data_IF_694919648896
#
_entry.id   IF_694919648896
#
_cell.length_a   1.000
_cell.length_b   1.000
_cell.length_c   1.000
_cell.angle_alpha   90.00
_cell.angle_beta   90.00
_cell.angle_gamma   90.00
#
_symmetry.space_group_name_H-M   'P 1'
#
loop_
_entity.id
_entity.type
_entity.pdbx_description
1 polymer ?
2 non-polymer ?
3 non-polymer ?
4 non-polymer ?
5 water ?
#
# COMPACT_ATOMS: atom_id res chain seq x y z
N UNK A 1 21.67 1.01 -38.68
CA UNK A 1 20.63 0.30 -37.92
C UNK A 1 21.12 -0.06 -36.53
N UNK A 2 22.16 -0.88 -36.43
CA UNK A 2 22.68 -1.32 -35.13
C UNK A 2 22.94 -0.20 -34.11
N UNK A 3 23.62 0.86 -34.52
CA UNK A 3 23.93 1.96 -33.62
C UNK A 3 22.72 2.80 -33.21
N UNK A 4 21.78 2.98 -34.13
CA UNK A 4 20.55 3.72 -33.84
C UNK A 4 19.72 2.89 -32.86
N UNK A 5 19.71 1.57 -33.07
CA UNK A 5 18.98 0.66 -32.19
C UNK A 5 19.58 0.67 -30.79
N UNK A 6 20.91 0.66 -30.69
CA UNK A 6 21.59 0.70 -29.40
C UNK A 6 21.28 1.99 -28.66
N UNK A 7 21.26 3.11 -29.39
CA UNK A 7 20.96 4.42 -28.82
C UNK A 7 19.50 4.45 -28.35
N UNK A 8 18.58 3.85 -29.12
CA UNK A 8 17.18 3.82 -28.69
C UNK A 8 17.10 2.96 -27.44
N UNK A 9 17.82 1.85 -27.42
CA UNK A 9 17.80 0.94 -26.29
C UNK A 9 18.29 1.62 -25.01
N UNK A 10 19.33 2.45 -25.13
CA UNK A 10 19.83 3.18 -23.96
C UNK A 10 18.75 4.11 -23.47
N UNK A 11 18.02 4.72 -24.40
CA UNK A 11 16.93 5.63 -24.05
C UNK A 11 15.73 4.88 -23.43
N UNK A 12 15.45 3.67 -23.90
CA UNK A 12 14.34 2.88 -23.35
C UNK A 12 14.69 2.51 -21.90
N UNK A 13 15.93 2.07 -21.70
CA UNK A 13 16.43 1.69 -20.38
C UNK A 13 16.37 2.86 -19.41
N UNK A 14 16.84 4.02 -19.85
CA UNK A 14 16.82 5.20 -19.00
C UNK A 14 15.40 5.62 -18.64
N UNK A 15 14.49 5.56 -19.60
CA UNK A 15 13.10 5.92 -19.32
C UNK A 15 12.50 4.93 -18.33
N UNK A 16 12.91 3.67 -18.44
CA UNK A 16 12.44 2.64 -17.53
C UNK A 16 12.96 2.90 -16.12
N UNK A 17 14.22 3.30 -16.01
CA UNK A 17 14.82 3.59 -14.69
C UNK A 17 14.09 4.77 -14.03
N UNK A 18 13.80 5.77 -14.83
CA UNK A 18 13.11 6.97 -14.34
C UNK A 18 11.72 6.62 -13.82
N UNK A 19 10.99 5.84 -14.59
CA UNK A 19 9.65 5.39 -14.23
C UNK A 19 9.65 4.52 -12.98
N UNK A 20 10.64 3.63 -12.85
CA UNK A 20 10.71 2.78 -11.67
C UNK A 20 11.02 3.62 -10.43
N UNK A 21 11.89 4.63 -10.58
CA UNK A 21 12.21 5.50 -9.46
C UNK A 21 10.94 6.24 -9.03
N UNK A 22 10.13 6.64 -10.02
CA UNK A 22 8.89 7.31 -9.72
C UNK A 22 7.95 6.34 -9.01
N UNK A 23 7.88 5.10 -9.49
CA UNK A 23 7.05 4.09 -8.85
C UNK A 23 7.48 3.94 -7.38
N UNK A 24 8.78 3.82 -7.14
CA UNK A 24 9.28 3.68 -5.78
C UNK A 24 8.92 4.86 -4.89
N UNK A 25 9.00 6.09 -5.42
CA UNK A 25 8.65 7.27 -4.64
C UNK A 25 7.19 7.24 -4.26
N UNK A 26 6.33 6.94 -5.23
CA UNK A 26 4.90 6.86 -5.00
C UNK A 26 4.58 5.78 -3.96
N UNK A 27 5.21 4.61 -4.09
CA UNK A 27 5.00 3.52 -3.15
C UNK A 27 5.39 3.96 -1.73
N UNK A 28 6.55 4.60 -1.58
CA UNK A 28 6.98 5.02 -0.24
C UNK A 28 5.95 5.98 0.34
N UNK A 29 5.53 6.96 -0.48
CA UNK A 29 4.52 7.94 -0.08
C UNK A 29 3.26 7.23 0.42
N UNK A 30 2.74 6.30 -0.38
CA UNK A 30 1.52 5.59 0.02
C UNK A 30 1.72 4.74 1.27
N UNK A 31 2.96 4.36 1.54
CA UNK A 31 3.23 3.55 2.73
C UNK A 31 3.49 4.40 3.97
N UNK A 32 3.33 5.70 3.81
CA UNK A 32 3.49 6.63 4.91
C UNK A 32 4.84 7.30 5.10
N UNK A 33 5.73 7.25 4.11
CA UNK A 33 7.01 7.91 4.29
C UNK A 33 6.80 9.42 4.35
N UNK A 34 7.35 10.05 5.38
CA UNK A 34 7.23 11.49 5.55
C UNK A 34 8.45 12.10 4.88
N UNK A 35 8.26 13.28 4.29
CA UNK A 35 9.32 13.98 3.57
C UNK A 35 10.66 14.06 4.29
N UNK A 36 11.69 13.51 3.65
CA UNK A 36 13.03 13.53 4.22
C UNK A 36 13.24 12.68 5.44
N UNK A 37 12.24 11.88 5.83
CA UNK A 37 12.35 11.02 7.00
C UNK A 37 12.50 9.55 6.57
N UNK A 38 13.19 8.77 7.39
CA UNK A 38 13.35 7.35 7.10
C UNK A 38 11.97 6.76 7.35
N UNK A 39 11.60 5.69 6.66
CA UNK A 39 10.28 5.14 6.92
C UNK A 39 10.26 3.67 7.30
N UNK A 40 9.22 3.32 8.03
CA UNK A 40 9.03 1.99 8.56
C UNK A 40 7.83 1.29 7.95
N UNK A 41 7.96 -0.01 7.73
CA UNK A 41 6.88 -0.79 7.11
C UNK A 41 6.81 -2.18 7.74
N UNK A 42 5.61 -2.73 7.80
CA UNK A 42 5.42 -4.06 8.37
C UNK A 42 4.33 -4.79 7.62
N UNK A 43 4.43 -6.12 7.60
CA UNK A 43 3.38 -6.95 6.99
C UNK A 43 2.52 -7.50 8.14
N UNK A 44 2.84 -7.08 9.37
CA UNK A 44 2.12 -7.49 10.58
C UNK A 44 2.33 -8.96 10.93
N UNK A 45 3.46 -9.51 10.50
CA UNK A 45 3.77 -10.90 10.79
C UNK A 45 4.77 -10.99 11.93
N UNK A 46 4.60 -11.99 12.78
CA UNK A 46 5.49 -12.22 13.91
C UNK A 46 6.44 -13.39 13.62
N UNK A 47 7.71 -13.23 13.98
CA UNK A 47 8.71 -14.24 13.71
C UNK A 47 9.97 -14.01 14.56
N UNK A 48 10.86 -15.02 14.64
CA UNK A 48 12.09 -14.87 15.42
C UNK A 48 12.99 -13.83 14.78
N UNK A 49 13.79 -13.18 15.60
CA UNK A 49 14.69 -12.13 15.16
C UNK A 49 15.47 -12.43 13.89
N UNK A 50 16.07 -13.62 13.80
CA UNK A 50 16.85 -14.02 12.63
C UNK A 50 16.06 -13.94 11.33
N UNK A 51 14.77 -14.19 11.43
CA UNK A 51 13.85 -14.14 10.28
C UNK A 51 13.58 -12.69 9.87
N UNK A 52 13.33 -11.83 10.85
CA UNK A 52 13.09 -10.42 10.58
C UNK A 52 14.33 -9.89 9.85
N UNK A 53 15.50 -10.18 10.41
CA UNK A 53 16.77 -9.76 9.81
C UNK A 53 16.86 -10.21 8.36
N UNK A 54 16.62 -11.50 8.13
CA UNK A 54 16.68 -12.09 6.79
C UNK A 54 15.68 -11.42 5.85
N UNK A 55 14.44 -11.28 6.32
CA UNK A 55 13.35 -10.66 5.57
C UNK A 55 13.67 -9.22 5.17
N UNK A 56 13.95 -8.36 6.14
CA UNK A 56 14.27 -6.98 5.86
C UNK A 56 15.49 -6.87 4.95
N UNK A 57 16.45 -7.76 5.14
CA UNK A 57 17.65 -7.76 4.31
C UNK A 57 17.26 -8.04 2.86
N UNK A 58 16.32 -8.96 2.67
CA UNK A 58 15.86 -9.31 1.34
C UNK A 58 15.17 -8.11 0.70
N UNK A 59 14.60 -7.24 1.52
CA UNK A 59 13.91 -6.07 1.03
C UNK A 59 14.86 -4.88 0.89
N UNK A 60 16.13 -5.11 1.20
CA UNK A 60 17.16 -4.08 1.14
C UNK A 60 16.89 -3.03 2.20
N UNK A 61 16.35 -3.49 3.33
CA UNK A 61 16.06 -2.63 4.46
C UNK A 61 16.81 -3.22 5.65
N UNK A 62 16.50 -2.72 6.85
CA UNK A 62 17.14 -3.18 8.07
C UNK A 62 16.04 -3.28 9.09
N UNK A 63 16.29 -4.01 10.18
CA UNK A 63 15.28 -4.12 11.24
C UNK A 63 15.22 -2.72 11.83
N UNK A 64 14.01 -2.19 12.00
CA UNK A 64 13.80 -0.86 12.53
C UNK A 64 14.64 -0.49 13.75
N UNK A 65 15.20 0.72 13.74
CA UNK A 65 16.01 1.21 14.85
C UNK A 65 15.64 2.67 15.14
N UNK A 66 15.07 2.93 16.32
CA UNK A 66 14.72 4.31 16.65
C UNK A 66 15.98 5.01 17.16
N UNK A 67 16.25 6.22 16.66
CA UNK A 67 17.44 6.97 17.07
C UNK A 67 17.06 8.19 17.90
N UNK A 68 15.76 8.41 18.04
CA UNK A 68 15.25 9.52 18.81
C UNK A 68 13.78 9.26 19.07
N UNK A 69 13.16 10.18 19.80
CA UNK A 69 11.77 10.11 20.17
C UNK A 69 10.83 10.02 18.99
N UNK A 70 11.07 10.85 17.97
CA UNK A 70 10.23 10.86 16.79
C UNK A 70 10.19 9.52 16.08
N UNK A 71 11.37 8.95 15.82
CA UNK A 71 11.47 7.67 15.15
C UNK A 71 10.85 6.56 15.99
N UNK A 72 11.13 6.57 17.28
CA UNK A 72 10.58 5.57 18.20
C UNK A 72 9.06 5.59 18.12
N UNK A 73 8.50 6.80 18.00
CA UNK A 73 7.08 7.01 17.90
C UNK A 73 6.55 6.45 16.57
N UNK A 74 7.28 6.75 15.50
CA UNK A 74 6.94 6.27 14.16
C UNK A 74 6.86 4.76 14.12
N UNK A 75 7.90 4.09 14.64
CA UNK A 75 7.95 2.63 14.68
C UNK A 75 6.80 2.11 15.54
N UNK A 76 6.59 2.75 16.69
CA UNK A 76 5.52 2.36 17.60
C UNK A 76 4.18 2.39 16.86
N UNK A 77 3.95 3.47 16.13
CA UNK A 77 2.72 3.63 15.35
C UNK A 77 2.56 2.65 14.19
N UNK A 78 3.67 2.30 13.54
CA UNK A 78 3.63 1.35 12.45
C UNK A 78 3.40 -0.10 12.94
N UNK A 79 4.14 -0.51 13.97
CA UNK A 79 4.04 -1.87 14.50
C UNK A 79 2.74 -2.23 15.19
N UNK A 80 2.32 -1.39 16.14
CA UNK A 80 1.08 -1.61 16.89
C UNK A 80 1.02 -3.00 17.59
N UNK A 81 2.12 -3.35 18.24
CA UNK A 81 2.29 -4.61 18.97
C UNK A 81 3.79 -4.74 19.25
N UNK A 82 4.20 -5.76 19.99
CA UNK A 82 5.63 -5.92 20.28
C UNK A 82 6.40 -6.17 18.97
N UNK A 83 7.43 -5.37 18.72
CA UNK A 83 8.21 -5.51 17.51
C UNK A 83 9.70 -5.52 17.76
N UNK A 84 10.43 -6.38 17.07
CA UNK A 84 11.87 -6.42 17.23
C UNK A 84 12.51 -5.12 16.72
N UNK A 85 13.58 -4.69 17.37
CA UNK A 85 14.31 -3.50 16.93
C UNK A 85 15.69 -4.04 16.53
N UNK A 86 16.42 -3.29 15.71
CA UNK A 86 17.73 -3.74 15.28
C UNK A 86 18.81 -3.45 16.30
N UNK A 87 18.59 -3.95 17.53
CA UNK A 87 19.50 -3.74 18.65
C UNK A 87 19.63 -5.06 19.44
N UNK A 88 20.85 -5.50 19.71
CA UNK A 88 21.09 -6.74 20.48
C UNK A 88 22.38 -6.63 21.31
N UNK A 89 22.58 -7.55 22.25
CA UNK A 89 23.80 -7.59 23.05
C UNK A 89 24.36 -9.00 22.95
N UNK A 90 24.17 -9.59 21.78
CA UNK A 90 24.64 -10.94 21.51
C UNK A 90 26.15 -11.00 21.50
N UNK A 91 26.79 -9.96 20.95
CA UNK A 91 28.26 -9.93 20.86
C UNK A 91 28.91 -9.90 22.24
N UNK A 92 28.46 -8.97 23.09
CA UNK A 92 28.98 -8.87 24.45
C UNK A 92 27.79 -8.60 25.38
N UNK A 93 27.45 -9.59 26.20
CA UNK A 93 26.35 -9.50 27.15
C UNK A 93 26.33 -8.16 27.89
N UNK A 94 25.15 -7.53 27.92
CA UNK A 94 24.98 -6.26 28.59
C UNK A 94 25.24 -5.04 27.72
N UNK A 95 26.02 -5.18 26.65
CA UNK A 95 26.34 -4.08 25.72
C UNK A 95 25.45 -4.20 24.51
N UNK A 96 24.44 -3.33 24.46
CA UNK A 96 23.53 -3.31 23.33
C UNK A 96 24.10 -2.48 22.19
N UNK A 97 24.15 -3.12 21.03
CA UNK A 97 24.70 -2.53 19.81
C UNK A 97 23.66 -2.65 18.70
N UNK A 98 23.74 -1.73 17.74
CA UNK A 98 22.85 -1.75 16.60
C UNK A 98 23.35 -2.87 15.72
N UNK A 99 22.44 -3.53 15.02
CA UNK A 99 22.81 -4.61 14.09
C UNK A 99 23.70 -3.98 13.02
N UNK A 100 23.48 -2.69 12.80
CA UNK A 100 24.24 -1.89 11.82
C UNK A 100 25.56 -1.39 12.40
N UNK A 101 25.98 -1.97 13.53
CA UNK A 101 27.23 -1.60 14.17
C UNK A 101 27.17 -0.36 15.05
N UNK A 102 27.82 -0.42 16.21
CA UNK A 102 27.84 0.73 17.10
C UNK A 102 27.01 0.57 18.35
N UNK A 103 27.46 1.20 19.43
CA UNK A 103 26.77 1.16 20.72
C UNK A 103 25.59 2.10 20.72
N UNK A 104 24.58 1.81 21.54
CA UNK A 104 23.38 2.62 21.63
C UNK A 104 23.66 4.07 22.00
N UNK A 105 23.01 4.98 21.29
CA UNK A 105 23.16 6.42 21.55
C UNK A 105 21.85 6.99 22.03
N UNK A 106 20.78 6.22 21.87
CA UNK A 106 19.44 6.60 22.31
C UNK A 106 18.82 5.34 22.87
N UNK A 107 18.21 5.45 24.05
CA UNK A 107 17.56 4.29 24.65
C UNK A 107 16.19 4.70 25.17
N UNK A 108 15.31 3.74 25.33
CA UNK A 108 13.98 4.00 25.86
C UNK A 108 13.47 2.77 26.59
N UNK A 109 14.34 2.24 27.45
CA UNK A 109 14.04 1.07 28.25
C UNK A 109 12.89 1.22 29.23
N UNK A 110 12.09 0.19 29.33
CA UNK A 110 10.98 0.15 30.25
C UNK A 110 11.67 0.02 31.62
N UNK A 111 10.96 0.34 32.69
CA UNK A 111 11.54 0.23 34.02
C UNK A 111 11.89 -1.24 34.30
N UNK A 112 13.04 -1.43 34.95
CA UNK A 112 13.56 -2.75 35.30
C UNK A 112 14.10 -3.54 34.10
N UNK A 113 14.18 -2.92 32.93
CA UNK A 113 14.73 -3.57 31.73
C UNK A 113 15.95 -2.78 31.29
N UNK A 114 16.93 -3.43 30.64
CA UNK A 114 16.97 -4.85 30.29
C UNK A 114 17.37 -5.73 31.48
N UNK A 115 16.91 -6.98 31.50
CA UNK A 115 17.23 -7.87 32.61
C UNK A 115 17.81 -9.25 32.24
N UNK A 116 18.06 -9.48 30.95
CA UNK A 116 18.61 -10.76 30.45
C UNK A 116 17.99 -11.95 31.18
N UNK A 117 16.67 -11.92 31.23
CA UNK A 117 15.88 -12.93 31.92
C UNK A 117 16.00 -14.34 31.34
N UNK A 118 16.10 -15.33 32.22
CA UNK A 118 16.18 -16.74 31.80
C UNK A 118 14.86 -17.50 31.93
N UNK A 119 13.95 -16.96 32.75
CA UNK A 119 12.66 -17.60 33.00
C UNK A 119 11.75 -17.97 31.85
N UNK A 120 12.06 -17.51 30.63
CA UNK A 120 11.24 -17.84 29.46
C UNK A 120 11.36 -19.31 29.02
N UNK A 121 12.38 -19.99 29.55
CA UNK A 121 12.58 -21.39 29.22
C UNK A 121 13.02 -21.71 27.79
N UNK A 122 13.15 -20.69 26.95
CA UNK A 122 13.58 -20.88 25.56
C UNK A 122 15.08 -21.13 25.43
N UNK A 123 15.79 -21.05 26.56
CA UNK A 123 17.23 -21.25 26.53
C UNK A 123 17.90 -19.89 26.41
N UNK A 124 18.97 -19.71 27.19
CA UNK A 124 19.69 -18.44 27.18
C UNK A 124 18.92 -17.35 27.89
N UNK A 125 19.50 -16.15 27.89
CA UNK A 125 18.84 -15.03 28.53
C UNK A 125 18.06 -14.30 27.46
N UNK A 126 18.17 -12.98 27.44
CA UNK A 126 17.47 -12.19 26.45
C UNK A 126 18.51 -11.29 25.80
N UNK A 127 18.78 -11.52 24.51
CA UNK A 127 19.77 -10.75 23.78
C UNK A 127 19.22 -9.83 22.69
N UNK A 128 17.90 -9.89 22.48
CA UNK A 128 17.26 -9.06 21.46
C UNK A 128 16.40 -8.06 22.19
N UNK A 129 15.87 -7.09 21.45
CA UNK A 129 15.05 -6.03 22.04
C UNK A 129 13.78 -5.80 21.23
N UNK A 130 12.69 -5.50 21.91
CA UNK A 130 11.43 -5.23 21.23
C UNK A 130 10.88 -3.92 21.74
N UNK A 131 10.13 -3.23 20.87
CA UNK A 131 9.47 -2.01 21.28
C UNK A 131 8.09 -2.58 21.65
N UNK A 132 7.66 -2.29 22.87
CA UNK A 132 6.38 -2.76 23.32
C UNK A 132 5.34 -1.67 23.17
N UNK A 133 4.09 -2.09 23.07
CA UNK A 133 2.92 -1.23 22.89
C UNK A 133 3.02 0.29 23.14
N UNK A 134 3.56 0.69 24.29
CA UNK A 134 3.68 2.12 24.65
C UNK A 134 5.00 2.81 24.25
N UNK A 135 5.78 2.17 23.39
CA UNK A 135 7.02 2.77 22.96
C UNK A 135 8.22 2.41 23.82
N UNK A 136 8.00 1.85 25.00
CA UNK A 136 9.10 1.46 25.88
C UNK A 136 9.76 0.19 25.37
N UNK A 137 11.01 -0.04 25.76
CA UNK A 137 11.76 -1.20 25.30
C UNK A 137 11.88 -2.34 26.34
N UNK A 138 11.99 -3.58 25.85
CA UNK A 138 12.20 -4.75 26.71
C UNK A 138 13.15 -5.70 25.99
N UNK A 139 14.14 -6.25 26.70
CA UNK A 139 15.03 -7.22 26.06
C UNK A 139 14.25 -8.54 26.12
N UNK A 140 14.31 -9.31 25.04
CA UNK A 140 13.57 -10.56 24.94
C UNK A 140 14.44 -11.54 24.20
N UNK A 141 14.07 -12.83 24.26
CA UNK A 141 14.84 -13.85 23.58
C UNK A 141 14.75 -13.62 22.07
N UNK A 142 15.88 -13.70 21.40
CA UNK A 142 15.95 -13.54 19.95
C UNK A 142 15.15 -14.66 19.27
N UNK A 143 14.88 -15.73 20.02
CA UNK A 143 14.12 -16.87 19.52
C UNK A 143 12.61 -16.68 19.59
N UNK A 144 12.15 -15.70 20.37
CA UNK A 144 10.71 -15.45 20.49
C UNK A 144 10.21 -14.79 19.21
N UNK A 145 8.90 -14.84 18.98
CA UNK A 145 8.32 -14.27 17.77
C UNK A 145 7.61 -12.94 17.99
N UNK A 146 8.07 -11.90 17.29
CA UNK A 146 7.50 -10.57 17.38
C UNK A 146 7.34 -9.97 15.99
N UNK A 147 6.64 -8.85 15.90
CA UNK A 147 6.38 -8.19 14.61
C UNK A 147 7.58 -7.70 13.82
N UNK A 148 7.60 -8.02 12.53
CA UNK A 148 8.68 -7.60 11.64
C UNK A 148 8.40 -6.20 11.08
N UNK A 149 9.29 -5.26 11.40
CA UNK A 149 9.14 -3.88 10.96
C UNK A 149 10.50 -3.58 10.35
N UNK A 150 10.47 -3.28 9.05
CA UNK A 150 11.68 -2.98 8.31
C UNK A 150 11.81 -1.48 8.13
N UNK A 151 13.04 -1.02 8.06
CA UNK A 151 13.36 0.39 7.93
C UNK A 151 14.06 0.65 6.61
N UNK A 152 13.70 1.76 5.99
CA UNK A 152 14.31 2.19 4.72
C UNK A 152 14.78 3.63 4.93
N UNK A 153 15.93 4.01 4.35
CA UNK A 153 16.48 5.35 4.49
C UNK A 153 15.64 6.54 4.08
N UNK A 154 16.04 7.71 4.56
CA UNK A 154 15.34 8.95 4.27
C UNK A 154 15.61 9.32 2.81
N UNK B 1 25.58 -13.53 -32.98
CA UNK B 1 25.32 -12.39 -33.90
C UNK B 1 24.74 -11.21 -33.09
N UNK B 2 25.35 -10.05 -33.25
CA UNK B 2 24.95 -8.84 -32.54
C UNK B 2 23.47 -8.47 -32.71
N UNK B 3 22.99 -8.49 -33.96
CA UNK B 3 21.61 -8.13 -34.27
C UNK B 3 20.63 -9.01 -33.51
N UNK B 4 20.93 -10.30 -33.45
CA UNK B 4 20.07 -11.24 -32.76
C UNK B 4 20.04 -10.93 -31.26
N UNK B 5 21.21 -10.65 -30.69
CA UNK B 5 21.29 -10.34 -29.27
C UNK B 5 20.53 -9.05 -28.97
N UNK B 6 20.64 -8.08 -29.87
CA UNK B 6 19.98 -6.79 -29.77
C UNK B 6 18.47 -7.02 -29.80
N UNK B 7 18.01 -7.86 -30.71
CA UNK B 7 16.59 -8.18 -30.84
C UNK B 7 16.06 -8.78 -29.56
N UNK B 8 16.79 -9.74 -29.00
CA UNK B 8 16.40 -10.40 -27.77
C UNK B 8 16.37 -9.42 -26.61
N UNK B 9 17.32 -8.50 -26.57
CA UNK B 9 17.36 -7.50 -25.52
C UNK B 9 16.19 -6.55 -25.61
N UNK B 10 15.76 -6.21 -26.83
CA UNK B 10 14.61 -5.34 -27.02
C UNK B 10 13.35 -6.02 -26.49
N UNK B 11 13.31 -7.34 -26.64
CA UNK B 11 12.18 -8.14 -26.18
C UNK B 11 12.11 -8.12 -24.66
N UNK B 12 13.26 -8.24 -24.03
CA UNK B 12 13.41 -8.21 -22.58
C UNK B 12 12.91 -6.91 -22.03
N UNK B 13 13.30 -5.82 -22.69
CA UNK B 13 12.89 -4.48 -22.28
C UNK B 13 11.37 -4.34 -22.35
N UNK B 14 10.75 -4.88 -23.39
CA UNK B 14 9.30 -4.82 -23.54
C UNK B 14 8.59 -5.60 -22.43
N UNK B 15 9.18 -6.74 -22.09
CA UNK B 15 8.63 -7.55 -21.02
C UNK B 15 8.72 -6.77 -19.71
N UNK B 16 9.84 -6.09 -19.49
CA UNK B 16 10.03 -5.30 -18.28
C UNK B 16 9.10 -4.10 -18.20
N UNK B 17 8.87 -3.43 -19.32
CA UNK B 17 7.98 -2.29 -19.35
C UNK B 17 6.53 -2.73 -19.04
N UNK B 18 6.15 -3.91 -19.50
CA UNK B 18 4.80 -4.42 -19.23
C UNK B 18 4.70 -4.82 -17.75
N UNK B 19 5.80 -5.37 -17.24
CA UNK B 19 5.90 -5.78 -15.84
C UNK B 19 5.78 -4.57 -14.92
N UNK B 20 6.42 -3.47 -15.29
CA UNK B 20 6.32 -2.26 -14.46
C UNK B 20 4.90 -1.66 -14.52
N UNK B 21 4.28 -1.68 -15.69
CA UNK B 21 2.91 -1.18 -15.85
C UNK B 21 2.00 -2.00 -14.94
N UNK B 22 2.21 -3.31 -14.88
CA UNK B 22 1.44 -4.20 -14.02
C UNK B 22 1.65 -3.82 -12.56
N UNK B 23 2.90 -3.56 -12.20
CA UNK B 23 3.24 -3.15 -10.84
C UNK B 23 2.46 -1.88 -10.47
N UNK B 24 2.38 -0.95 -11.42
CA UNK B 24 1.67 0.30 -11.19
C UNK B 24 0.19 0.07 -11.07
N UNK B 25 -0.33 -0.88 -11.85
CA UNK B 25 -1.76 -1.18 -11.80
C UNK B 25 -2.11 -1.82 -10.46
N UNK B 26 -1.30 -2.77 -10.03
CA UNK B 26 -1.55 -3.44 -8.75
C UNK B 26 -1.47 -2.45 -7.59
N UNK B 27 -0.48 -1.58 -7.61
CA UNK B 27 -0.36 -0.60 -6.52
C UNK B 27 -1.59 0.29 -6.44
N UNK B 28 -2.00 0.85 -7.57
CA UNK B 28 -3.17 1.73 -7.59
C UNK B 28 -4.37 0.98 -7.06
N UNK B 29 -4.51 -0.28 -7.47
CA UNK B 29 -5.60 -1.13 -7.04
C UNK B 29 -5.57 -1.33 -5.52
N UNK B 30 -4.39 -1.66 -4.99
CA UNK B 30 -4.22 -1.88 -3.55
C UNK B 30 -4.44 -0.59 -2.76
N UNK B 31 -4.24 0.53 -3.42
CA UNK B 31 -4.46 1.79 -2.74
C UNK B 31 -5.88 2.34 -2.89
N UNK B 32 -6.78 1.55 -3.47
CA UNK B 32 -8.17 1.96 -3.61
C UNK B 32 -8.64 2.60 -4.90
N UNK B 33 -7.83 2.57 -5.96
CA UNK B 33 -8.25 3.16 -7.21
C UNK B 33 -9.40 2.38 -7.84
N UNK B 34 -10.51 3.08 -8.08
CA UNK B 34 -11.68 2.46 -8.68
C UNK B 34 -11.51 2.48 -10.19
N UNK B 35 -12.07 1.48 -10.84
CA UNK B 35 -11.96 1.36 -12.29
C UNK B 35 -12.53 2.60 -13.00
N UNK B 36 -11.69 3.22 -13.83
CA UNK B 36 -12.10 4.41 -14.56
C UNK B 36 -12.25 5.69 -13.75
N UNK B 37 -11.78 5.71 -12.51
CA UNK B 37 -11.89 6.88 -11.64
C UNK B 37 -10.49 7.37 -11.27
N UNK B 38 -10.37 8.66 -10.95
CA UNK B 38 -9.07 9.22 -10.53
C UNK B 38 -8.66 8.49 -9.28
N UNK B 39 -7.36 8.52 -9.00
CA UNK B 39 -6.76 7.84 -7.87
C UNK B 39 -6.28 8.88 -6.84
N UNK B 40 -6.68 8.73 -5.58
CA UNK B 40 -6.27 9.66 -4.54
C UNK B 40 -5.41 8.94 -3.53
N UNK B 41 -4.31 9.56 -3.09
CA UNK B 41 -3.41 8.91 -2.16
C UNK B 41 -2.80 9.92 -1.17
N UNK B 42 -2.45 9.46 0.02
CA UNK B 42 -1.87 10.32 1.04
C UNK B 42 -0.82 9.54 1.83
N UNK B 43 0.12 10.26 2.42
CA UNK B 43 1.13 9.63 3.27
C UNK B 43 0.78 9.98 4.72
N UNK B 44 -0.36 10.64 4.89
CA UNK B 44 -0.89 11.06 6.19
C UNK B 44 -0.05 12.11 6.89
N UNK B 45 0.68 12.88 6.10
CA UNK B 45 1.49 13.92 6.65
C UNK B 45 0.73 15.22 6.53
N UNK B 46 0.78 16.03 7.58
CA UNK B 46 0.12 17.33 7.59
C UNK B 46 1.21 18.36 7.31
N UNK B 47 0.92 19.31 6.42
CA UNK B 47 1.89 20.33 6.03
C UNK B 47 1.14 21.50 5.40
N UNK B 48 1.81 22.68 5.29
CA UNK B 48 1.21 23.87 4.70
C UNK B 48 0.95 23.63 3.20
N UNK B 49 -0.01 24.35 2.64
CA UNK B 49 -0.38 24.20 1.24
C UNK B 49 0.77 24.17 0.24
N UNK B 50 1.76 25.02 0.45
CA UNK B 50 2.92 25.09 -0.43
C UNK B 50 3.65 23.75 -0.51
N UNK B 51 3.80 23.10 0.64
CA UNK B 51 4.48 21.81 0.67
C UNK B 51 3.67 20.70 0.02
N UNK B 52 2.35 20.73 0.17
CA UNK B 52 1.50 19.72 -0.44
C UNK B 52 1.66 19.83 -1.95
N UNK B 53 1.68 21.06 -2.46
CA UNK B 53 1.83 21.29 -3.88
C UNK B 53 3.16 20.74 -4.38
N UNK B 54 4.22 21.01 -3.62
CA UNK B 54 5.56 20.55 -3.95
C UNK B 54 5.66 19.03 -3.95
N UNK B 55 5.14 18.41 -2.90
CA UNK B 55 5.16 16.95 -2.78
C UNK B 55 4.42 16.27 -3.92
N UNK B 56 3.15 16.61 -4.12
CA UNK B 56 2.36 16.00 -5.20
C UNK B 56 3.03 16.17 -6.55
N UNK B 57 3.67 17.32 -6.74
CA UNK B 57 4.35 17.60 -8.00
C UNK B 57 5.51 16.64 -8.24
N UNK B 58 6.27 16.37 -7.18
CA UNK B 58 7.42 15.46 -7.24
C UNK B 58 6.96 14.04 -7.60
N UNK B 59 5.71 13.73 -7.28
CA UNK B 59 5.14 12.43 -7.57
C UNK B 59 4.49 12.40 -8.93
N UNK B 60 4.50 13.57 -9.60
CA UNK B 60 3.90 13.75 -10.92
C UNK B 60 2.36 13.69 -10.85
N UNK B 61 1.82 14.19 -9.74
CA UNK B 61 0.38 14.24 -9.55
C UNK B 61 0.03 15.68 -9.21
N UNK B 62 -1.15 15.89 -8.64
CA UNK B 62 -1.61 17.23 -8.28
C UNK B 62 -2.35 17.16 -6.96
N UNK B 63 -2.49 18.29 -6.27
CA UNK B 63 -3.22 18.33 -5.01
C UNK B 63 -4.65 17.93 -5.34
N UNK B 64 -5.18 16.98 -4.58
CA UNK B 64 -6.52 16.47 -4.81
C UNK B 64 -7.59 17.53 -5.04
N UNK B 65 -8.40 17.33 -6.07
CA UNK B 65 -9.46 18.28 -6.41
C UNK B 65 -10.77 17.52 -6.63
N UNK B 66 -11.77 17.75 -5.77
CA UNK B 66 -13.05 17.07 -5.97
C UNK B 66 -13.86 17.86 -7.00
N UNK B 67 -14.39 17.17 -8.00
CA UNK B 67 -15.18 17.83 -9.04
C UNK B 67 -16.62 17.36 -9.08
N UNK B 68 -16.99 16.54 -8.10
CA UNK B 68 -18.34 16.02 -7.96
C UNK B 68 -18.47 15.33 -6.62
N UNK B 69 -19.68 14.94 -6.26
CA UNK B 69 -19.93 14.29 -4.98
C UNK B 69 -19.12 13.01 -4.74
N UNK B 70 -18.97 12.19 -5.78
CA UNK B 70 -18.21 10.93 -5.66
C UNK B 70 -16.76 11.16 -5.27
N UNK B 71 -16.10 12.08 -5.97
CA UNK B 71 -14.70 12.40 -5.71
C UNK B 71 -14.52 13.02 -4.35
N UNK B 72 -15.54 13.74 -3.93
CA UNK B 72 -15.53 14.40 -2.63
C UNK B 72 -15.47 13.36 -1.52
N UNK B 73 -16.31 12.34 -1.63
CA UNK B 73 -16.35 11.26 -0.65
C UNK B 73 -15.04 10.49 -0.69
N UNK B 74 -14.58 10.18 -1.91
CA UNK B 74 -13.34 9.44 -2.12
C UNK B 74 -12.14 10.09 -1.44
N UNK B 75 -12.02 11.41 -1.57
CA UNK B 75 -10.93 12.15 -0.93
C UNK B 75 -11.10 12.13 0.59
N UNK B 76 -12.33 12.34 1.04
CA UNK B 76 -12.64 12.35 2.46
C UNK B 76 -12.19 11.04 3.12
N UNK B 77 -12.55 9.92 2.49
CA UNK B 77 -12.19 8.60 2.98
C UNK B 77 -10.67 8.39 2.97
N UNK B 78 -9.99 8.86 1.93
CA UNK B 78 -8.54 8.70 1.84
C UNK B 78 -7.81 9.50 2.92
N UNK B 79 -8.08 10.80 2.99
CA UNK B 79 -7.43 11.66 3.96
C UNK B 79 -7.79 11.28 5.40
N UNK B 80 -9.07 11.01 5.64
CA UNK B 80 -9.59 10.64 6.96
C UNK B 80 -9.60 11.83 7.93
N UNK B 81 -8.72 12.80 7.69
CA UNK B 81 -8.58 14.00 8.50
C UNK B 81 -8.57 15.18 7.52
N UNK B 82 -8.67 16.40 8.05
CA UNK B 82 -8.67 17.60 7.22
C UNK B 82 -7.49 17.62 6.27
N UNK B 83 -7.79 17.80 4.98
CA UNK B 83 -6.77 17.85 3.95
C UNK B 83 -7.02 19.04 3.04
N UNK B 84 -5.96 19.50 2.37
CA UNK B 84 -6.05 20.60 1.45
C UNK B 84 -6.59 20.11 0.12
N UNK B 85 -7.33 20.95 -0.57
CA UNK B 85 -7.86 20.66 -1.89
C UNK B 85 -7.05 21.56 -2.82
N UNK B 86 -6.94 21.20 -4.08
CA UNK B 86 -6.18 22.03 -5.01
C UNK B 86 -7.03 23.17 -5.53
N UNK B 87 -7.50 24.01 -4.61
CA UNK B 87 -8.36 25.15 -4.93
C UNK B 87 -7.91 26.29 -4.03
N UNK B 88 -7.84 27.50 -4.60
CA UNK B 88 -7.39 28.64 -3.82
C UNK B 88 -7.81 29.97 -4.42
N UNK B 89 -7.98 30.98 -3.56
CA UNK B 89 -8.33 32.33 -3.99
C UNK B 89 -7.18 33.25 -3.55
N UNK B 90 -5.95 32.79 -3.79
CA UNK B 90 -4.73 33.52 -3.44
C UNK B 90 -4.58 34.78 -4.26
N UNK B 91 -4.72 34.63 -5.57
CA UNK B 91 -4.57 35.74 -6.49
C UNK B 91 -5.60 36.83 -6.20
N UNK B 92 -6.86 36.53 -6.49
CA UNK B 92 -7.96 37.46 -6.31
C UNK B 92 -8.93 36.94 -5.24
N UNK B 93 -9.05 37.67 -4.13
CA UNK B 93 -9.92 37.29 -3.04
C UNK B 93 -11.37 37.09 -3.51
N UNK B 94 -11.95 35.94 -3.17
CA UNK B 94 -13.31 35.65 -3.56
C UNK B 94 -13.42 34.83 -4.84
N UNK B 95 -12.35 34.78 -5.62
CA UNK B 95 -12.38 34.00 -6.85
C UNK B 95 -11.50 32.75 -6.66
N UNK B 96 -12.14 31.65 -6.23
CA UNK B 96 -11.44 30.40 -6.01
C UNK B 96 -11.11 29.74 -7.36
N UNK B 97 -9.85 29.38 -7.52
CA UNK B 97 -9.33 28.77 -8.74
C UNK B 97 -8.72 27.40 -8.45
N UNK B 98 -8.69 26.53 -9.47
CA UNK B 98 -8.09 25.21 -9.31
C UNK B 98 -6.59 25.43 -9.51
N UNK B 99 -5.76 24.66 -8.82
CA UNK B 99 -4.31 24.80 -8.97
C UNK B 99 -3.95 24.42 -10.39
N UNK B 100 -4.85 23.66 -11.03
CA UNK B 100 -4.65 23.23 -12.41
C UNK B 100 -5.26 24.24 -13.39
N UNK B 101 -5.77 25.35 -12.86
CA UNK B 101 -6.36 26.37 -13.68
C UNK B 101 -7.88 26.36 -13.77
N UNK B 102 -8.46 27.55 -13.91
CA UNK B 102 -9.89 27.67 -14.03
C UNK B 102 -10.64 27.99 -12.76
N UNK B 103 -11.78 28.66 -12.93
CA UNK B 103 -12.63 29.05 -11.83
C UNK B 103 -13.36 27.82 -11.31
N UNK B 104 -13.59 27.80 -10.01
CA UNK B 104 -14.28 26.72 -9.35
C UNK B 104 -15.64 26.48 -9.98
N UNK B 105 -15.91 25.22 -10.30
CA UNK B 105 -17.21 24.84 -10.85
C UNK B 105 -17.96 24.17 -9.69
N UNK B 106 -17.72 22.88 -9.48
CA UNK B 106 -18.35 22.16 -8.38
C UNK B 106 -17.78 22.64 -7.06
N UNK B 107 -18.65 22.78 -6.06
CA UNK B 107 -18.25 23.19 -4.73
C UNK B 107 -19.21 22.52 -3.75
N UNK B 108 -18.75 22.29 -2.54
CA UNK B 108 -19.53 21.64 -1.50
C UNK B 108 -19.32 22.46 -0.22
N UNK B 109 -19.50 23.77 -0.34
CA UNK B 109 -19.32 24.68 0.80
C UNK B 109 -20.30 24.43 1.93
N UNK B 110 -19.86 24.69 3.15
CA UNK B 110 -20.74 24.55 4.30
C UNK B 110 -21.56 25.85 4.33
N UNK B 111 -22.38 25.98 5.36
CA UNK B 111 -23.18 27.18 5.54
C UNK B 111 -22.20 28.18 6.17
N UNK B 112 -22.24 29.42 5.68
CA UNK B 112 -21.36 30.50 6.16
C UNK B 112 -19.95 30.43 5.59
N UNK B 113 -19.72 29.50 4.66
CA UNK B 113 -18.41 29.33 4.03
C UNK B 113 -18.51 29.56 2.53
N UNK B 114 -17.49 30.18 1.93
CA UNK B 114 -16.26 30.69 2.54
C UNK B 114 -16.44 32.06 3.23
N UNK B 115 -15.79 32.26 4.37
CA UNK B 115 -15.90 33.54 5.09
C UNK B 115 -14.61 34.36 5.23
N UNK B 116 -13.51 33.82 4.72
CA UNK B 116 -12.19 34.49 4.74
C UNK B 116 -11.75 35.06 6.11
N UNK B 117 -11.96 34.28 7.17
CA UNK B 117 -11.59 34.70 8.52
C UNK B 117 -10.12 35.14 8.65
N UNK B 118 -9.86 36.08 9.56
CA UNK B 118 -8.51 36.58 9.78
C UNK B 118 -7.92 36.28 11.17
N UNK B 119 -8.79 36.17 12.17
CA UNK B 119 -8.35 35.93 13.52
C UNK B 119 -7.67 34.62 13.87
N UNK B 120 -7.32 33.83 12.88
CA UNK B 120 -6.64 32.55 13.12
C UNK B 120 -5.24 32.75 13.71
N UNK B 121 -4.69 33.95 13.51
CA UNK B 121 -3.38 34.26 14.04
C UNK B 121 -2.23 33.75 13.19
N UNK B 122 -2.46 33.59 11.90
CA UNK B 122 -1.42 33.12 10.98
C UNK B 122 -1.08 34.22 9.97
N UNK B 123 -1.90 35.26 9.94
CA UNK B 123 -1.66 36.35 9.01
C UNK B 123 -2.44 36.12 7.73
N UNK B 124 -3.13 37.16 7.28
CA UNK B 124 -3.93 37.05 6.08
C UNK B 124 -5.27 36.46 6.46
N UNK B 125 -6.07 36.11 5.46
CA UNK B 125 -7.37 35.53 5.73
C UNK B 125 -7.33 34.02 5.57
N UNK B 126 -8.23 33.50 4.75
CA UNK B 126 -8.32 32.09 4.47
C UNK B 126 -8.37 32.03 2.95
N UNK B 127 -7.26 31.61 2.35
CA UNK B 127 -7.19 31.53 0.89
C UNK B 127 -7.15 30.11 0.32
N UNK B 128 -7.18 29.12 1.19
CA UNK B 128 -7.16 27.73 0.77
C UNK B 128 -8.45 27.02 1.13
N UNK B 129 -8.64 25.83 0.56
CA UNK B 129 -9.85 25.06 0.83
C UNK B 129 -9.49 23.70 1.41
N UNK B 130 -10.11 23.36 2.52
CA UNK B 130 -9.86 22.08 3.12
C UNK B 130 -11.17 21.31 3.15
N UNK B 131 -11.06 20.01 2.90
CA UNK B 131 -12.21 19.15 2.95
C UNK B 131 -12.11 18.62 4.38
N UNK B 132 -13.00 19.12 5.23
CA UNK B 132 -13.00 18.70 6.62
C UNK B 132 -13.52 17.27 6.72
N UNK B 133 -13.23 16.65 7.85
CA UNK B 133 -13.63 15.26 8.12
C UNK B 133 -15.07 14.93 7.71
N UNK B 134 -15.97 15.89 7.91
CA UNK B 134 -17.39 15.72 7.58
C UNK B 134 -17.68 15.65 6.08
N UNK B 135 -16.74 16.11 5.26
CA UNK B 135 -16.92 16.10 3.81
C UNK B 135 -17.14 17.46 3.19
N UNK B 136 -17.71 18.39 3.95
CA UNK B 136 -17.98 19.73 3.44
C UNK B 136 -16.71 20.56 3.27
N UNK B 137 -16.82 21.64 2.50
CA UNK B 137 -15.69 22.52 2.24
C UNK B 137 -15.71 23.71 3.18
N UNK B 138 -14.51 24.15 3.57
CA UNK B 138 -14.34 25.30 4.44
C UNK B 138 -13.02 25.95 4.07
N UNK B 139 -13.04 27.26 3.82
CA UNK B 139 -11.80 27.92 3.47
C UNK B 139 -10.93 28.03 4.72
N UNK B 140 -9.61 28.00 4.54
CA UNK B 140 -8.68 28.04 5.66
C UNK B 140 -7.37 28.72 5.23
N UNK B 141 -6.53 29.02 6.21
CA UNK B 141 -5.24 29.65 5.93
C UNK B 141 -4.35 28.64 5.24
N UNK B 142 -3.65 29.09 4.20
CA UNK B 142 -2.74 28.25 3.44
C UNK B 142 -1.44 27.97 4.19
N UNK B 143 -1.35 28.50 5.41
CA UNK B 143 -0.18 28.33 6.25
C UNK B 143 -0.42 27.26 7.31
N UNK B 144 -1.69 26.99 7.59
CA UNK B 144 -2.02 25.97 8.57
C UNK B 144 -1.61 24.63 7.99
N UNK B 145 -1.34 23.65 8.83
CA UNK B 145 -0.93 22.35 8.35
C UNK B 145 -2.07 21.35 8.29
N UNK B 146 -2.31 20.83 7.08
CA UNK B 146 -3.37 19.86 6.87
C UNK B 146 -2.81 18.71 6.06
N UNK B 147 -3.54 17.61 6.04
CA UNK B 147 -3.11 16.40 5.36
C UNK B 147 -2.88 16.53 3.86
N UNK B 148 -1.77 15.95 3.39
CA UNK B 148 -1.40 15.95 1.98
C UNK B 148 -2.07 14.80 1.21
N UNK B 149 -2.86 15.14 0.21
CA UNK B 149 -3.55 14.15 -0.60
C UNK B 149 -3.30 14.52 -2.05
N UNK B 150 -2.76 13.58 -2.81
CA UNK B 150 -2.47 13.81 -4.21
C UNK B 150 -3.41 12.98 -5.06
N UNK B 151 -3.64 13.42 -6.29
CA UNK B 151 -4.51 12.70 -7.17
C UNK B 151 -3.73 12.37 -8.42
N UNK B 152 -4.12 11.28 -9.05
CA UNK B 152 -3.52 10.81 -10.28
C UNK B 152 -4.71 10.49 -11.18
N UNK B 153 -4.57 10.69 -12.51
CA UNK B 153 -5.60 10.45 -13.54
C UNK B 153 -6.28 9.09 -13.48
N UNK B 154 -7.44 9.04 -14.12
CA UNK B 154 -8.23 7.82 -14.23
C UNK B 154 -7.53 6.91 -15.23
N UNK C 1 33.62 -0.32 -29.25
CA UNK C 1 32.38 0.32 -28.72
C UNK C 1 31.15 -0.61 -28.69
N UNK C 2 30.47 -0.74 -29.83
CA UNK C 2 29.25 -1.55 -29.97
C UNK C 2 29.05 -2.74 -29.04
N UNK C 3 30.00 -3.67 -29.05
CA UNK C 3 29.88 -4.87 -28.21
C UNK C 3 30.00 -4.56 -26.72
N UNK C 4 30.81 -3.56 -26.38
CA UNK C 4 30.97 -3.20 -24.98
C UNK C 4 29.67 -2.53 -24.53
N UNK C 5 29.11 -1.69 -25.40
CA UNK C 5 27.86 -1.00 -25.13
C UNK C 5 26.74 -2.01 -24.93
N UNK C 6 26.68 -2.99 -25.82
CA UNK C 6 25.67 -4.05 -25.77
C UNK C 6 25.82 -4.87 -24.48
N UNK C 7 27.06 -5.14 -24.07
CA UNK C 7 27.32 -5.90 -22.84
C UNK C 7 26.86 -5.10 -21.62
N UNK C 8 27.04 -3.79 -21.64
CA UNK C 8 26.60 -2.95 -20.53
C UNK C 8 25.08 -2.96 -20.44
N UNK C 9 24.42 -2.88 -21.60
CA UNK C 9 22.94 -2.90 -21.65
C UNK C 9 22.41 -4.17 -21.00
N UNK C 10 23.06 -5.30 -21.25
CA UNK C 10 22.64 -6.56 -20.65
C UNK C 10 22.68 -6.41 -19.13
N UNK C 11 23.77 -5.82 -18.64
CA UNK C 11 23.94 -5.57 -17.21
C UNK C 11 22.88 -4.58 -16.71
N UNK C 12 22.57 -3.55 -17.50
CA UNK C 12 21.55 -2.57 -17.13
C UNK C 12 20.18 -3.21 -17.03
N UNK C 13 19.86 -4.08 -17.99
CA UNK C 13 18.58 -4.79 -18.02
C UNK C 13 18.46 -5.72 -16.82
N UNK C 14 19.50 -6.52 -16.57
CA UNK C 14 19.54 -7.47 -15.46
C UNK C 14 19.37 -6.78 -14.11
N UNK C 15 20.00 -5.63 -13.96
CA UNK C 15 19.91 -4.85 -12.73
C UNK C 15 18.49 -4.32 -12.55
N UNK C 16 17.84 -3.95 -13.66
CA UNK C 16 16.48 -3.45 -13.62
C UNK C 16 15.51 -4.54 -13.24
N UNK C 17 15.75 -5.75 -13.76
CA UNK C 17 14.91 -6.90 -13.44
C UNK C 17 14.95 -7.13 -11.92
N UNK C 18 16.15 -7.11 -11.35
CA UNK C 18 16.32 -7.32 -9.92
C UNK C 18 15.67 -6.21 -9.11
N UNK C 19 15.80 -4.96 -9.56
CA UNK C 19 15.20 -3.86 -8.83
C UNK C 19 13.69 -3.94 -8.86
N UNK C 20 13.12 -4.28 -10.02
CA UNK C 20 11.67 -4.41 -10.12
C UNK C 20 11.18 -5.58 -9.27
N UNK C 21 11.93 -6.68 -9.21
CA UNK C 21 11.52 -7.81 -8.37
C UNK C 21 11.47 -7.35 -6.90
N UNK C 22 12.44 -6.52 -6.53
CA UNK C 22 12.54 -5.98 -5.18
C UNK C 22 11.33 -5.10 -4.85
N UNK C 23 10.97 -4.23 -5.79
CA UNK C 23 9.80 -3.37 -5.64
C UNK C 23 8.55 -4.24 -5.42
N UNK C 24 8.38 -5.28 -6.22
CA UNK C 24 7.23 -6.16 -6.07
C UNK C 24 7.21 -6.81 -4.69
N UNK C 25 8.36 -7.28 -4.23
CA UNK C 25 8.45 -7.92 -2.91
C UNK C 25 8.06 -6.95 -1.80
N UNK C 26 8.58 -5.73 -1.88
CA UNK C 26 8.29 -4.70 -0.89
C UNK C 26 6.81 -4.33 -0.93
N UNK C 27 6.24 -4.23 -2.12
CA UNK C 27 4.82 -3.91 -2.23
C UNK C 27 3.97 -5.03 -1.62
N UNK C 28 4.30 -6.28 -1.91
CA UNK C 28 3.57 -7.43 -1.36
C UNK C 28 3.62 -7.37 0.17
N UNK C 29 4.82 -7.13 0.71
CA UNK C 29 5.06 -7.04 2.15
C UNK C 29 4.22 -5.90 2.77
N UNK C 30 4.23 -4.72 2.14
CA UNK C 30 3.44 -3.62 2.66
C UNK C 30 1.94 -3.92 2.57
N UNK C 31 1.56 -4.79 1.63
CA UNK C 31 0.15 -5.16 1.47
C UNK C 31 -0.26 -6.31 2.40
N UNK C 32 0.61 -6.66 3.33
CA UNK C 32 0.32 -7.71 4.29
C UNK C 32 0.62 -9.15 3.95
N UNK C 33 1.34 -9.41 2.85
CA UNK C 33 1.67 -10.78 2.49
C UNK C 33 2.57 -11.43 3.53
N UNK C 34 2.15 -12.58 4.03
CA UNK C 34 2.92 -13.32 5.03
C UNK C 34 3.81 -14.29 4.30
N UNK C 35 4.94 -14.59 4.92
CA UNK C 35 5.94 -15.49 4.35
C UNK C 35 5.32 -16.79 3.86
N UNK C 36 5.66 -17.16 2.63
CA UNK C 36 5.18 -18.39 2.03
C UNK C 36 3.68 -18.57 1.96
N UNK C 37 2.92 -17.48 2.11
CA UNK C 37 1.48 -17.59 2.06
C UNK C 37 0.88 -16.67 1.01
N UNK C 38 -0.18 -17.15 0.36
CA UNK C 38 -0.84 -16.36 -0.66
C UNK C 38 -1.43 -15.12 0.00
N UNK C 39 -1.61 -14.05 -0.75
CA UNK C 39 -2.20 -12.87 -0.17
C UNK C 39 -3.37 -12.35 -0.97
N UNK C 40 -4.21 -11.59 -0.28
CA UNK C 40 -5.43 -11.04 -0.85
C UNK C 40 -5.40 -9.52 -0.82
N UNK C 41 -5.90 -8.93 -1.90
CA UNK C 41 -5.93 -7.48 -2.05
C UNK C 41 -7.27 -7.05 -2.64
N UNK C 42 -7.73 -5.86 -2.25
CA UNK C 42 -8.98 -5.31 -2.77
C UNK C 42 -8.83 -3.81 -2.91
N UNK C 43 -9.62 -3.20 -3.80
CA UNK C 43 -9.61 -1.75 -3.93
C UNK C 43 -10.92 -1.25 -3.32
N UNK C 44 -11.70 -2.17 -2.75
CA UNK C 44 -12.98 -1.89 -2.12
C UNK C 44 -14.08 -1.49 -3.10
N UNK C 45 -13.95 -1.94 -4.34
CA UNK C 45 -14.93 -1.61 -5.35
C UNK C 45 -15.88 -2.78 -5.50
N UNK C 46 -17.17 -2.47 -5.67
CA UNK C 46 -18.21 -3.47 -5.81
C UNK C 46 -18.55 -3.56 -7.29
N UNK C 47 -18.69 -4.77 -7.82
CA UNK C 47 -18.99 -4.94 -9.24
C UNK C 47 -19.46 -6.37 -9.45
N UNK C 48 -20.08 -6.66 -10.60
CA UNK C 48 -20.56 -8.02 -10.90
C UNK C 48 -19.38 -8.99 -11.01
N UNK C 49 -19.65 -10.28 -10.83
CA UNK C 49 -18.60 -11.30 -10.89
C UNK C 49 -17.72 -11.28 -12.15
N UNK C 50 -18.33 -11.11 -13.32
CA UNK C 50 -17.57 -11.09 -14.57
C UNK C 50 -16.49 -10.01 -14.51
N UNK C 51 -16.82 -8.89 -13.89
CA UNK C 51 -15.92 -7.75 -13.75
C UNK C 51 -14.76 -8.06 -12.80
N UNK C 52 -15.05 -8.75 -11.69
CA UNK C 52 -14.02 -9.12 -10.73
C UNK C 52 -13.03 -10.06 -11.39
N UNK C 53 -13.54 -11.05 -12.14
CA UNK C 53 -12.67 -11.99 -12.83
C UNK C 53 -11.74 -11.31 -13.84
N UNK C 54 -12.29 -10.39 -14.62
CA UNK C 54 -11.49 -9.69 -15.63
C UNK C 54 -10.46 -8.81 -14.93
N UNK C 55 -10.88 -8.17 -13.83
CA UNK C 55 -10.00 -7.31 -13.05
C UNK C 55 -8.84 -8.10 -12.44
N UNK C 56 -9.15 -9.19 -11.75
CA UNK C 56 -8.07 -9.98 -11.16
C UNK C 56 -7.16 -10.55 -12.25
N UNK C 57 -7.76 -10.91 -13.38
CA UNK C 57 -7.01 -11.45 -14.51
C UNK C 57 -5.97 -10.45 -15.00
N UNK C 58 -6.42 -9.24 -15.25
CA UNK C 58 -5.55 -8.16 -15.72
C UNK C 58 -4.39 -7.90 -14.74
N UNK C 59 -4.63 -8.12 -13.45
CA UNK C 59 -3.59 -7.91 -12.43
C UNK C 59 -2.72 -9.14 -12.27
N UNK C 60 -2.99 -10.15 -13.09
CA UNK C 60 -2.27 -11.42 -13.06
C UNK C 60 -2.51 -12.21 -11.78
N UNK C 61 -3.71 -12.01 -11.22
CA UNK C 61 -4.11 -12.71 -10.02
C UNK C 61 -5.40 -13.47 -10.33
N UNK C 62 -6.11 -13.92 -9.30
CA UNK C 62 -7.35 -14.67 -9.47
C UNK C 62 -8.35 -14.19 -8.44
N UNK C 63 -9.63 -14.48 -8.63
CA UNK C 63 -10.65 -14.10 -7.66
C UNK C 63 -10.35 -14.92 -6.41
N UNK C 64 -10.34 -14.26 -5.26
CA UNK C 64 -10.05 -14.90 -3.97
C UNK C 64 -10.79 -16.19 -3.70
N UNK C 65 -10.04 -17.24 -3.35
CA UNK C 65 -10.59 -18.56 -3.04
C UNK C 65 -10.08 -19.03 -1.67
N UNK C 66 -10.99 -19.28 -0.71
CA UNK C 66 -10.57 -19.74 0.61
C UNK C 66 -10.41 -21.26 0.54
N UNK C 67 -9.22 -21.76 0.83
CA UNK C 67 -8.98 -23.20 0.80
C UNK C 67 -9.09 -23.78 2.19
N UNK C 68 -9.14 -22.91 3.19
CA UNK C 68 -9.25 -23.35 4.57
C UNK C 68 -9.78 -22.21 5.42
N UNK C 69 -10.05 -22.50 6.68
CA UNK C 69 -10.58 -21.52 7.62
C UNK C 69 -9.70 -20.29 7.80
N UNK C 70 -8.39 -20.50 7.72
CA UNK C 70 -7.42 -19.42 7.87
C UNK C 70 -7.59 -18.43 6.71
N UNK C 71 -7.51 -18.93 5.48
CA UNK C 71 -7.65 -18.09 4.31
C UNK C 71 -9.01 -17.43 4.25
N UNK C 72 -10.05 -18.14 4.67
CA UNK C 72 -11.42 -17.61 4.68
C UNK C 72 -11.42 -16.38 5.59
N UNK C 73 -10.76 -16.52 6.73
CA UNK C 73 -10.64 -15.44 7.71
C UNK C 73 -9.86 -14.27 7.10
N UNK C 74 -8.76 -14.57 6.43
CA UNK C 74 -7.94 -13.53 5.79
C UNK C 74 -8.74 -12.74 4.76
N UNK C 75 -9.51 -13.43 3.93
CA UNK C 75 -10.33 -12.79 2.91
C UNK C 75 -11.40 -11.89 3.52
N UNK C 76 -12.10 -12.38 4.55
CA UNK C 76 -13.14 -11.56 5.19
C UNK C 76 -12.49 -10.35 5.86
N UNK C 77 -11.27 -10.53 6.36
CA UNK C 77 -10.54 -9.44 7.00
C UNK C 77 -10.18 -8.39 5.97
N UNK C 78 -9.77 -8.83 4.78
CA UNK C 78 -9.39 -7.92 3.69
C UNK C 78 -10.59 -7.20 3.08
N UNK C 79 -11.64 -7.95 2.75
CA UNK C 79 -12.82 -7.38 2.12
C UNK C 79 -13.65 -6.45 3.00
N UNK C 80 -13.78 -6.80 4.27
CA UNK C 80 -14.55 -6.01 5.23
C UNK C 80 -16.07 -6.08 4.99
N UNK C 81 -16.48 -6.27 3.74
CA UNK C 81 -17.90 -6.38 3.38
C UNK C 81 -18.10 -7.59 2.45
N UNK C 82 -19.32 -7.83 1.97
CA UNK C 82 -19.59 -8.99 1.11
C UNK C 82 -18.74 -8.96 -0.14
N UNK C 83 -18.03 -10.05 -0.38
CA UNK C 83 -17.15 -10.16 -1.52
C UNK C 83 -17.34 -11.44 -2.28
N UNK C 84 -17.11 -11.40 -3.59
CA UNK C 84 -17.23 -12.61 -4.40
C UNK C 84 -16.04 -13.51 -4.16
N UNK C 85 -16.27 -14.80 -4.25
CA UNK C 85 -15.22 -15.78 -4.10
C UNK C 85 -15.08 -16.42 -5.48
N UNK C 86 -13.91 -16.99 -5.76
CA UNK C 86 -13.71 -17.64 -7.05
C UNK C 86 -14.30 -19.04 -7.08
N UNK C 87 -15.60 -19.14 -6.79
CA UNK C 87 -16.32 -20.40 -6.74
C UNK C 87 -17.71 -20.19 -7.31
N UNK C 88 -18.14 -21.04 -8.24
CA UNK C 88 -19.48 -20.89 -8.83
C UNK C 88 -20.03 -22.24 -9.25
N UNK C 89 -21.34 -22.33 -9.45
CA UNK C 89 -21.93 -23.56 -9.93
C UNK C 89 -22.54 -23.30 -11.30
N UNK C 90 -21.88 -22.42 -12.05
CA UNK C 90 -22.32 -22.04 -13.40
C UNK C 90 -22.22 -23.16 -14.43
N UNK C 91 -21.28 -24.08 -14.24
CA UNK C 91 -21.10 -25.19 -15.18
C UNK C 91 -22.17 -26.26 -14.99
N UNK C 92 -22.46 -26.60 -13.74
CA UNK C 92 -23.46 -27.60 -13.45
C UNK C 92 -24.16 -27.18 -12.15
N UNK C 93 -25.43 -26.80 -12.29
CA UNK C 93 -26.26 -26.37 -11.17
C UNK C 93 -26.14 -27.30 -10.00
N UNK C 94 -25.85 -26.74 -8.84
CA UNK C 94 -25.71 -27.53 -7.64
C UNK C 94 -24.30 -27.91 -7.30
N UNK C 95 -23.43 -28.06 -8.31
CA UNK C 95 -22.04 -28.43 -8.05
C UNK C 95 -21.08 -27.23 -8.10
N UNK C 96 -20.78 -26.70 -6.92
CA UNK C 96 -19.88 -25.56 -6.83
C UNK C 96 -18.42 -25.98 -7.09
N UNK C 97 -17.75 -25.24 -7.97
CA UNK C 97 -16.38 -25.52 -8.36
C UNK C 97 -15.55 -24.26 -8.29
N UNK C 98 -14.24 -24.43 -8.19
CA UNK C 98 -13.33 -23.29 -8.16
C UNK C 98 -13.26 -22.78 -9.59
N UNK C 99 -13.19 -21.47 -9.77
CA UNK C 99 -13.10 -20.92 -11.13
C UNK C 99 -11.86 -21.49 -11.80
N UNK C 100 -10.87 -21.81 -10.98
CA UNK C 100 -9.61 -22.37 -11.45
C UNK C 100 -9.74 -23.87 -11.76
N UNK C 101 -10.94 -24.41 -11.59
CA UNK C 101 -11.21 -25.81 -11.84
C UNK C 101 -11.14 -26.66 -10.59
N UNK C 102 -11.94 -27.73 -10.56
CA UNK C 102 -11.93 -28.63 -9.42
C UNK C 102 -13.03 -28.41 -8.41
N UNK C 103 -13.41 -29.50 -7.73
CA UNK C 103 -14.46 -29.44 -6.72
C UNK C 103 -13.94 -28.90 -5.39
N UNK C 104 -14.85 -28.36 -4.58
CA UNK C 104 -14.51 -27.76 -3.30
C UNK C 104 -13.85 -28.70 -2.32
N UNK C 105 -12.85 -28.19 -1.61
CA UNK C 105 -12.12 -28.96 -0.62
C UNK C 105 -12.41 -28.39 0.76
N UNK C 106 -13.08 -27.25 0.78
CA UNK C 106 -13.44 -26.57 2.01
C UNK C 106 -14.66 -25.74 1.69
N UNK C 107 -15.55 -25.58 2.66
CA UNK C 107 -16.75 -24.77 2.47
C UNK C 107 -17.18 -24.25 3.83
N UNK C 108 -17.88 -23.13 3.84
CA UNK C 108 -18.36 -22.52 5.07
C UNK C 108 -19.73 -21.91 4.83
N UNK C 109 -20.60 -22.71 4.23
CA UNK C 109 -21.96 -22.29 3.90
C UNK C 109 -22.78 -21.92 5.12
N UNK C 110 -23.46 -20.79 5.01
CA UNK C 110 -24.34 -20.33 6.08
C UNK C 110 -25.52 -21.29 6.07
N UNK C 111 -26.28 -21.32 7.16
CA UNK C 111 -27.45 -22.19 7.27
C UNK C 111 -28.43 -21.91 6.15
N UNK C 112 -28.93 -22.98 5.54
CA UNK C 112 -29.90 -22.90 4.46
C UNK C 112 -29.34 -22.35 3.14
N UNK C 113 -28.03 -22.44 2.97
CA UNK C 113 -27.35 -22.00 1.75
C UNK C 113 -26.50 -23.18 1.30
N UNK C 114 -26.30 -23.35 -0.02
CA UNK C 114 -26.81 -22.53 -1.12
C UNK C 114 -28.25 -22.86 -1.49
N UNK C 115 -29.01 -21.85 -1.92
CA UNK C 115 -30.41 -22.10 -2.29
C UNK C 115 -30.82 -21.73 -3.71
N UNK C 116 -29.86 -21.30 -4.53
CA UNK C 116 -30.12 -20.92 -5.93
C UNK C 116 -31.41 -20.10 -6.03
N UNK C 117 -31.55 -19.16 -5.12
CA UNK C 117 -32.73 -18.32 -5.03
C UNK C 117 -33.00 -17.48 -6.28
N UNK C 118 -34.27 -17.34 -6.64
CA UNK C 118 -34.64 -16.53 -7.80
C UNK C 118 -35.29 -15.23 -7.35
N UNK C 119 -35.67 -15.16 -6.09
CA UNK C 119 -36.34 -13.97 -5.58
C UNK C 119 -35.66 -12.61 -5.69
N UNK C 120 -34.41 -12.59 -6.13
CA UNK C 120 -33.66 -11.34 -6.27
C UNK C 120 -34.08 -10.50 -7.48
N UNK C 121 -34.77 -11.13 -8.43
CA UNK C 121 -35.21 -10.40 -9.61
C UNK C 121 -34.17 -10.00 -10.64
N UNK C 122 -32.93 -10.45 -10.46
CA UNK C 122 -31.87 -10.13 -11.42
C UNK C 122 -31.94 -11.13 -12.58
N UNK C 123 -32.82 -12.12 -12.43
CA UNK C 123 -32.95 -13.13 -13.45
C UNK C 123 -32.04 -14.29 -13.15
N UNK C 124 -32.56 -15.50 -13.31
CA UNK C 124 -31.76 -16.68 -13.03
C UNK C 124 -31.72 -16.95 -11.53
N UNK C 125 -31.00 -18.01 -11.15
CA UNK C 125 -30.90 -18.34 -9.75
C UNK C 125 -29.71 -17.64 -9.15
N UNK C 126 -28.87 -18.42 -8.47
CA UNK C 126 -27.67 -17.89 -7.84
C UNK C 126 -26.53 -18.86 -8.11
N UNK C 127 -25.61 -18.44 -8.97
CA UNK C 127 -24.50 -19.29 -9.31
C UNK C 127 -23.15 -18.87 -8.76
N UNK C 128 -23.10 -17.69 -8.12
CA UNK C 128 -21.85 -17.20 -7.54
C UNK C 128 -21.87 -17.28 -6.03
N UNK C 129 -20.71 -17.06 -5.42
CA UNK C 129 -20.59 -17.15 -3.97
C UNK C 129 -19.97 -15.91 -3.32
N UNK C 130 -20.58 -15.46 -2.24
CA UNK C 130 -20.03 -14.34 -1.52
C UNK C 130 -19.73 -14.79 -0.12
N UNK C 131 -18.72 -14.17 0.46
CA UNK C 131 -18.33 -14.43 1.83
C UNK C 131 -18.92 -13.21 2.54
N UNK C 132 -19.81 -13.46 3.49
CA UNK C 132 -20.42 -12.37 4.24
C UNK C 132 -19.54 -12.00 5.42
N UNK C 133 -19.71 -10.78 5.93
CA UNK C 133 -18.94 -10.27 7.04
C UNK C 133 -18.42 -11.27 8.07
N UNK C 134 -19.30 -12.16 8.54
CA UNK C 134 -18.95 -13.17 9.54
C UNK C 134 -18.24 -14.42 9.01
N UNK C 135 -17.64 -14.30 7.84
CA UNK C 135 -16.93 -15.41 7.23
C UNK C 135 -17.77 -16.50 6.58
N UNK C 136 -19.07 -16.49 6.83
CA UNK C 136 -19.96 -17.50 6.25
C UNK C 136 -20.20 -17.26 4.78
N UNK C 137 -20.63 -18.31 4.07
CA UNK C 137 -20.89 -18.26 2.62
C UNK C 137 -22.36 -18.25 2.23
N UNK C 138 -22.67 -17.49 1.17
CA UNK C 138 -24.03 -17.41 0.61
C UNK C 138 -23.92 -17.40 -0.90
N UNK C 139 -24.75 -18.19 -1.59
CA UNK C 139 -24.71 -18.17 -3.03
C UNK C 139 -25.56 -16.96 -3.44
N UNK C 140 -25.06 -16.21 -4.40
CA UNK C 140 -25.72 -14.99 -4.85
C UNK C 140 -25.66 -14.95 -6.37
N UNK C 141 -26.45 -14.07 -6.98
CA UNK C 141 -26.44 -13.93 -8.43
C UNK C 141 -25.09 -13.35 -8.85
N UNK C 142 -24.53 -13.87 -9.93
CA UNK C 142 -23.25 -13.38 -10.45
C UNK C 142 -23.40 -11.98 -11.03
N UNK C 143 -24.65 -11.58 -11.25
CA UNK C 143 -24.97 -10.26 -11.80
C UNK C 143 -24.98 -9.17 -10.76
N UNK C 144 -25.08 -9.57 -9.49
CA UNK C 144 -25.09 -8.63 -8.39
C UNK C 144 -23.67 -8.10 -8.21
N UNK C 145 -23.54 -6.91 -7.61
CA UNK C 145 -22.25 -6.28 -7.39
C UNK C 145 -21.74 -6.46 -5.98
N UNK C 146 -20.57 -7.07 -5.85
CA UNK C 146 -19.95 -7.27 -4.54
C UNK C 146 -18.47 -6.90 -4.68
N UNK C 147 -17.78 -6.78 -3.56
CA UNK C 147 -16.38 -6.38 -3.50
C UNK C 147 -15.42 -7.31 -4.24
N UNK C 148 -14.52 -6.70 -5.00
CA UNK C 148 -13.52 -7.41 -5.79
C UNK C 148 -12.31 -7.68 -4.92
N UNK C 149 -12.00 -8.96 -4.71
CA UNK C 149 -10.84 -9.34 -3.90
C UNK C 149 -10.01 -10.28 -4.74
N UNK C 150 -8.78 -9.87 -5.05
CA UNK C 150 -7.90 -10.69 -5.85
C UNK C 150 -6.92 -11.45 -4.98
N UNK C 151 -6.47 -12.57 -5.51
CA UNK C 151 -5.55 -13.45 -4.81
C UNK C 151 -4.26 -13.59 -5.62
N UNK C 152 -3.13 -13.59 -4.91
CA UNK C 152 -1.84 -13.75 -5.54
C UNK C 152 -1.13 -14.90 -4.82
N UNK C 153 -0.37 -15.72 -5.57
CA UNK C 153 0.37 -16.88 -5.10
C UNK C 153 1.27 -16.71 -3.88
N UNK C 154 1.50 -17.82 -3.20
CA UNK C 154 2.35 -17.88 -2.03
C UNK C 154 3.80 -17.61 -2.49
#
# INVERSE_FOLDING_TARGET
AIEVKLANMEAEINTLKSKLELTNKLHAFSMGKKSGKKFFVTNHERMPFSKVKALCSELRGTVAIPRNAEENKAIQEVAKTSAFLGITDEVTEGQFMYVTGGRLTYSNWKKDQPDDWYGHGLGGGEDCVTIVDNGLWNDISCQASHTAVCEFPA
AIEVKLANMEAEINTLKSKLELTNKLHAFSMGKKSGKKFFVTNHERMPFSKVKALCSELRGTVAIPRNAEENKAIQEVAKTSAFLGITDEVTEGQFMYVTGGRLTYSNWKKDQPDDWYGHGLGGGEDCVTIVDNGLWNDISCQASHTAVCEFPA
AIEVKLANMEAEINTLKSKLELTNKLHAFSMGKKSGKKFFVTNHERMPFSKVKALCSELRGTVAIPRNAEENKAIQEVAKTSAFLGITDEVTEGQFMYVTGGRLTYSNWKKDQPDDWYGHGLGGGEDCVTIVDNGLWNDISCQASHTAVCEFPA
#
